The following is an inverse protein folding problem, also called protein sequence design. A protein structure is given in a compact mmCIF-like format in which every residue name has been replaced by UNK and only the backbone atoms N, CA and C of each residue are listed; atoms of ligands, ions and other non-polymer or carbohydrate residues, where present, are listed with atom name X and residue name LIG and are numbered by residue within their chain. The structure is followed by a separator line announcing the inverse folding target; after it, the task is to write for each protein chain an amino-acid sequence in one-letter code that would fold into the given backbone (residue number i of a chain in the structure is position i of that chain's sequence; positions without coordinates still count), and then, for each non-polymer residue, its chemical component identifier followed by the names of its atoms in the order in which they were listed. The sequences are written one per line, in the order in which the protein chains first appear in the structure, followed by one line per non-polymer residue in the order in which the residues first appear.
data_IF_012085141631
#
_entry.id   IF_012085141631
#
_cell.length_a   1.000
_cell.length_b   1.000
_cell.length_c   1.000
_cell.angle_alpha   90.00
_cell.angle_beta   90.00
_cell.angle_gamma   90.00
#
_symmetry.space_group_name_H-M   'P 1'
#
loop_
_entity.id
_entity.type
_entity.pdbx_description
1 polymer ?
#
# COMPACT_ATOMS: atom_id res chain seq x y z
N UNK A 1 20.11 -8.15 34.17
CA UNK A 1 19.78 -9.25 35.32
C UNK A 1 19.69 -10.67 34.79
N UNK A 2 20.18 -11.68 35.99
CA UNK A 2 20.36 -12.84 35.76
C UNK A 2 19.61 -13.83 36.90
N UNK A 3 19.17 -15.08 36.56
CA UNK A 3 18.33 -15.98 37.24
C UNK A 3 19.52 -16.34 38.52
N UNK A 4 19.02 -15.98 39.93
CA UNK A 4 20.25 -15.91 40.93
C UNK A 4 19.83 -17.66 41.57
N UNK A 5 18.49 -17.39 41.45
CA UNK A 5 17.40 -18.70 42.28
C UNK A 5 16.05 -18.64 41.96
N UNK A 6 15.83 -20.13 41.52
CA UNK A 6 14.05 -20.52 41.05
C UNK A 6 14.11 -21.70 42.30
N UNK A 7 12.85 -20.92 42.92
CA UNK A 7 12.18 -21.78 43.77
C UNK A 7 10.78 -22.10 43.08
N UNK A 8 10.05 -23.38 42.91
CA UNK A 8 9.14 -23.80 41.86
C UNK A 8 8.01 -25.07 43.53
N UNK A 9 6.95 -23.84 43.43
CA UNK A 9 6.32 -24.91 44.47
C UNK A 9 4.65 -25.63 43.34
N UNK A 10 4.34 -26.79 43.31
CA UNK A 10 3.26 -27.36 43.18
C UNK A 10 2.59 -26.82 41.68
N UNK A 11 3.47 -26.41 40.59
CA UNK A 11 3.50 -26.21 39.11
C UNK A 11 3.45 -27.41 38.26
N UNK A 12 2.02 -27.35 37.97
CA UNK A 12 2.07 -28.86 36.87
C UNK A 12 2.35 -30.36 37.98
N UNK A 13 3.67 -30.44 37.05
CA UNK A 13 4.02 -32.03 37.55
C UNK A 13 5.44 -31.95 38.49
N UNK A 14 5.70 -30.58 38.78
CA UNK A 14 6.77 -30.08 40.02
C UNK A 14 5.81 -30.56 41.67
N UNK A 15 6.55 -30.83 42.32
CA UNK A 15 6.08 -30.92 43.52
C UNK A 15 6.69 -29.46 44.11
N UNK A 16 8.45 -29.52 44.25
CA UNK A 16 9.17 -28.55 44.89
C UNK A 16 10.23 -28.84 44.21
N UNK A 17 11.02 -27.67 43.30
CA UNK A 17 12.08 -27.88 43.46
C UNK A 17 12.73 -26.32 43.81
N UNK A 18 14.12 -26.21 43.76
CA UNK A 18 14.96 -24.83 44.55
C UNK A 18 16.25 -25.17 43.38
N UNK A 19 16.83 -24.41 42.40
CA UNK A 19 17.45 -24.15 41.75
C UNK A 19 18.62 -22.74 42.04
N UNK A 20 19.51 -23.37 42.18
CA UNK A 20 20.35 -22.29 42.35
C UNK A 20 21.10 -22.30 40.46
N UNK A 21 21.22 -21.79 40.02
CA UNK A 21 21.56 -22.18 38.47
C UNK A 21 23.44 -21.34 38.24
N UNK A 22 23.69 -22.27 37.08
CA UNK A 22 25.26 -21.22 36.77
C UNK A 22 25.35 -20.39 35.84
N UNK A 23 26.28 -19.06 35.96
CA UNK A 23 26.36 -18.53 35.35
C UNK A 23 26.01 -18.44 33.87
N UNK A 24 25.80 -19.41 32.62
CA UNK A 24 25.94 -20.05 31.32
C UNK A 24 24.75 -20.56 30.95
N UNK A 25 25.02 -21.70 31.33
CA UNK A 25 24.23 -23.27 30.37
C UNK A 25 24.00 -23.57 32.16
N UNK A 26 22.86 -24.14 31.74
CA UNK A 26 21.80 -24.73 32.86
C UNK A 26 20.84 -26.09 32.47
N UNK A 27 21.37 -26.90 32.17
CA UNK A 27 20.58 -28.07 31.85
C UNK A 27 19.96 -28.82 32.45
N UNK A 28 18.59 -28.79 32.28
CA UNK A 28 17.13 -29.61 33.12
C UNK A 28 16.91 -30.57 32.45
N UNK A 29 16.88 -32.25 33.04
CA UNK A 29 17.25 -32.89 32.56
C UNK A 29 16.73 -34.09 33.70
N UNK A 30 16.06 -34.97 32.97
CA UNK A 30 15.32 -36.47 33.83
C UNK A 30 14.45 -36.85 32.80
N UNK A 31 13.78 -37.92 32.99
CA UNK A 31 13.22 -39.01 31.97
C UNK A 31 12.15 -38.32 31.30
N UNK A 32 10.91 -38.53 30.57
CA UNK A 32 10.00 -37.98 30.34
C UNK A 32 8.86 -37.57 31.35
N UNK A 33 8.01 -36.33 31.29
CA UNK A 33 7.29 -36.00 32.52
C UNK A 33 7.85 -35.94 33.42
N UNK A 34 9.32 -36.04 33.92
CA UNK A 34 9.19 -35.80 35.19
C UNK A 34 9.26 -34.15 35.69
N UNK A 35 8.91 -33.66 34.87
CA UNK A 35 8.24 -32.01 35.47
C UNK A 35 9.56 -30.85 34.62
N UNK A 36 10.51 -31.34 34.03
CA UNK A 36 11.66 -30.19 33.18
C UNK A 36 11.01 -29.13 32.52
N UNK A 37 10.05 -29.70 31.42
CA UNK A 37 9.02 -28.82 30.71
C UNK A 37 8.65 -27.57 32.18
N UNK A 38 7.77 -28.11 33.14
CA UNK A 38 7.40 -27.29 34.13
C UNK A 38 8.56 -26.42 34.59
N UNK A 39 9.52 -26.50 34.97
CA UNK A 39 10.59 -25.58 35.41
C UNK A 39 11.07 -24.95 34.78
N UNK A 40 11.24 -24.98 33.46
CA UNK A 40 11.41 -23.95 32.53
C UNK A 40 9.69 -22.74 32.02
N UNK A 41 8.74 -23.77 32.34
CA UNK A 41 7.31 -22.97 32.07
C UNK A 41 7.22 -22.15 33.42
N UNK A 42 8.07 -22.31 34.77
CA UNK A 42 7.71 -21.69 36.12
C UNK A 42 8.76 -20.32 35.89
N UNK A 43 9.59 -20.32 34.92
CA UNK A 43 10.22 -19.17 34.62
C UNK A 43 9.83 -18.05 33.75
N UNK A 44 9.25 -18.92 32.71
CA UNK A 44 8.65 -18.04 31.74
C UNK A 44 6.80 -17.57 32.02
N UNK A 45 6.30 -18.01 33.42
CA UNK A 45 4.98 -17.70 33.70
C UNK A 45 5.59 -16.78 34.81
N UNK A 46 6.67 -16.84 35.62
CA UNK A 46 6.78 -15.92 36.54
C UNK A 46 6.88 -14.52 35.89
N UNK A 47 7.95 -14.71 35.02
CA UNK A 47 8.50 -12.64 34.47
C UNK A 47 7.47 -12.49 33.31
N UNK A 48 6.77 -13.26 32.45
CA UNK A 48 6.13 -12.90 31.36
C UNK A 48 4.57 -12.79 31.95
N UNK A 49 3.90 -11.95 31.04
CA UNK A 49 2.53 -11.74 31.34
C UNK A 49 1.84 -12.76 30.92
N UNK A 50 0.18 -12.98 32.16
CA UNK A 50 -0.83 -13.87 31.71
C UNK A 50 -0.89 -14.75 30.74
N UNK A 51 -0.49 -14.40 29.27
CA UNK A 51 -0.88 -15.08 27.88
C UNK A 51 -0.55 -16.21 28.11
N UNK A 52 0.57 -16.45 28.66
CA UNK A 52 1.84 -17.75 28.46
C UNK A 52 1.11 -18.59 29.57
N UNK A 53 0.35 -18.34 30.92
CA UNK A 53 0.20 -19.08 31.76
C UNK A 53 -0.60 -20.15 31.19
N UNK A 54 -0.38 -21.47 31.08
CA UNK A 54 -1.73 -22.76 31.24
C UNK A 54 -2.81 -22.60 32.04
N UNK A 55 -3.57 -23.60 31.21
CA UNK A 55 -5.54 -23.29 31.33
C UNK A 55 -5.72 -23.58 33.29
N UNK A 56 -4.48 -24.85 33.35
CA UNK A 56 -4.12 -25.25 35.39
C UNK A 56 -3.00 -24.81 35.36
N UNK A 57 -2.20 -24.14 36.27
CA UNK A 57 -1.01 -24.43 36.38
C UNK A 57 -1.11 -24.95 37.72
N UNK A 58 -1.49 -24.57 38.44
CA UNK A 58 -1.58 -25.81 40.01
C UNK A 58 -1.89 -27.04 39.69
N UNK A 59 -0.85 -27.95 40.47
CA UNK A 59 -0.43 -29.40 40.18
C UNK A 59 -2.17 -30.08 40.93
N UNK A 60 -2.61 -31.25 39.93
CA UNK A 60 -3.96 -31.57 40.63
C UNK A 60 -3.40 -32.15 42.03
N UNK A 61 -4.34 -31.80 42.89
CA UNK A 61 -4.13 -32.44 44.22
C UNK A 61 -3.94 -31.41 44.93
N UNK A 62 -3.55 -30.34 44.70
CA UNK A 62 -2.53 -29.03 45.55
C UNK A 62 -3.69 -27.99 45.18
N UNK A 63 -4.15 -27.08 46.68
CA UNK A 63 -4.55 -25.90 46.75
C UNK A 63 -3.97 -24.86 46.43
N UNK A 64 -3.01 -24.39 46.49
CA UNK A 64 -1.91 -23.39 45.95
C UNK A 64 -0.75 -23.89 44.84
N UNK A 65 -0.16 -22.80 44.61
CA UNK A 65 1.21 -22.94 43.63
C UNK A 65 2.36 -22.24 44.06
N UNK A 66 3.08 -21.84 43.71
CA UNK A 66 4.05 -20.67 44.12
C UNK A 66 5.30 -21.00 43.04
N UNK A 67 5.49 -19.66 42.42
CA UNK A 67 7.02 -19.41 41.59
C UNK A 67 7.54 -18.43 42.49
N UNK A 68 8.99 -18.27 42.97
CA UNK A 68 9.72 -17.30 42.61
C UNK A 68 10.62 -17.59 42.44
N UNK A 69 11.46 -16.73 41.38
CA UNK A 69 12.46 -15.93 40.81
C UNK A 69 13.21 -14.75 41.16
N UNK A 70 14.39 -15.52 41.96
CA UNK A 70 15.41 -14.62 42.82
C UNK A 70 16.18 -14.02 41.42
N UNK A 71 16.33 -12.53 41.18
CA UNK A 71 16.70 -11.92 39.38
C UNK A 71 18.33 -11.04 40.27
N UNK A 72 18.46 -11.26 41.36
CA UNK A 72 19.51 -10.45 41.77
C UNK A 72 19.21 -9.09 42.96
N UNK A 73 18.56 -8.34 42.35
CA UNK A 73 18.42 -7.12 42.90
C UNK A 73 16.96 -7.00 43.53
N UNK A 74 16.01 -8.22 42.80
CA UNK A 74 14.67 -8.02 42.92
C UNK A 74 14.36 -9.34 43.16
N UNK A 75 13.19 -10.04 43.69
CA UNK A 75 12.62 -11.20 43.66
C UNK A 75 11.02 -11.22 43.25
N UNK A 76 10.79 -11.86 42.54
CA UNK A 76 9.85 -11.93 41.60
C UNK A 76 8.74 -13.19 42.15
N UNK A 77 8.02 -12.75 42.41
CA UNK A 77 6.54 -14.02 43.01
C UNK A 77 5.67 -14.25 42.97
N UNK A 78 5.14 -15.13 41.65
CA UNK A 78 3.65 -15.44 41.62
C UNK A 78 3.11 -17.00 42.04
N UNK A 79 1.74 -16.58 42.93
CA UNK A 79 1.33 -17.15 43.32
C UNK A 79 -0.22 -17.70 42.45
N UNK A 80 -0.42 -18.93 42.37
CA UNK A 80 -1.50 -19.72 42.05
C UNK A 80 -2.40 -20.02 42.85
N UNK A 81 -3.83 -20.27 42.55
CA UNK A 81 -4.94 -21.26 43.56
C UNK A 81 -5.66 -22.01 42.52
N UNK A 82 -6.09 -22.99 43.49
CA UNK A 82 -6.86 -23.39 42.59
C UNK A 82 -8.24 -23.53 41.46
N UNK A 83 -8.59 -22.66 42.41
CA UNK A 83 -10.21 -22.19 42.60
C UNK A 83 -10.06 -20.91 42.02
N UNK A 84 -8.76 -20.25 41.87
CA UNK A 84 -8.30 -18.77 41.80
C UNK A 84 -8.59 -18.04 40.13
N UNK A 85 -8.10 -16.97 39.54
CA UNK A 85 -7.82 -16.60 38.28
C UNK A 85 -6.90 -17.41 38.26
N UNK A 86 -6.85 -17.71 36.64
CA UNK A 86 -5.47 -18.60 36.03
C UNK A 86 -3.92 -17.36 36.02
N UNK A 87 -4.12 -15.90 36.08
CA UNK A 87 -3.07 -15.51 36.12
C UNK A 87 -2.56 -15.23 37.73
N UNK A 88 -3.04 -15.72 38.93
CA UNK A 88 -2.85 -15.54 39.89
C UNK A 88 -2.10 -14.35 40.27
N UNK A 89 -1.51 -13.84 41.62
CA UNK A 89 -1.04 -12.90 41.99
C UNK A 89 0.29 -12.72 41.79
N UNK A 90 1.16 -12.08 41.36
CA UNK A 90 2.50 -11.22 40.99
C UNK A 90 2.66 -10.23 41.88
N UNK A 91 4.04 -10.75 42.74
CA UNK A 91 4.53 -9.49 43.64
C UNK A 91 6.13 -9.26 43.18
N UNK A 92 6.58 -8.47 43.42
CA UNK A 92 7.75 -8.05 42.88
C UNK A 92 8.40 -6.93 44.32
N UNK A 93 9.39 -7.51 45.31
CA UNK A 93 10.05 -7.42 46.18
C UNK A 93 11.71 -6.52 45.97
N UNK A 94 12.30 -5.37 46.43
CA UNK A 94 13.41 -5.29 46.47
C UNK A 94 13.93 -5.90 47.12
N UNK A 95 15.15 -6.59 47.16
CA UNK A 95 16.28 -7.15 48.19
C UNK A 95 16.87 -5.92 49.11
N UNK A 96 16.98 -4.62 48.18
CA UNK A 96 17.90 -3.99 48.94
C UNK A 96 17.19 -3.18 49.99
N UNK A 97 15.97 -2.60 50.20
CA UNK A 97 15.19 -1.84 51.29
C UNK A 97 14.06 -2.02 50.98
N UNK A 98 13.52 -3.65 50.51
CA UNK A 98 12.52 -4.44 51.09
C UNK A 98 11.11 -3.36 50.85
N UNK A 99 10.90 -2.97 49.71
CA UNK A 99 9.54 -2.29 49.10
C UNK A 99 9.34 -3.03 48.17
N UNK A 100 7.90 -3.17 48.00
CA UNK A 100 6.78 -4.00 46.75
C UNK A 100 6.76 -2.76 45.88
N UNK A 101 6.63 -3.36 44.70
CA UNK A 101 6.74 -2.30 43.42
C UNK A 101 4.79 -2.29 43.29
N UNK A 102 4.24 -1.54 42.96
CA UNK A 102 3.24 -1.00 42.60
C UNK A 102 2.86 -1.72 41.60
N UNK A 103 3.24 -1.67 40.40
CA UNK A 103 2.87 -2.29 38.95
C UNK A 103 3.71 -3.44 38.53
N UNK A 104 3.67 -4.00 39.26
CA UNK A 104 4.93 -5.38 39.26
C UNK A 104 4.89 -5.70 37.54
N UNK A 105 3.93 -6.51 36.98
CA UNK A 105 3.86 -6.54 35.32
C UNK A 105 4.61 -5.62 34.21
N UNK A 106 4.24 -4.41 34.75
CA UNK A 106 4.88 -3.19 33.99
C UNK A 106 6.08 -2.94 34.17
N UNK A 107 6.56 -3.51 35.24
CA UNK A 107 8.20 -3.33 35.55
C UNK A 107 9.12 -5.03 34.95
N UNK A 108 8.18 -5.99 35.06
CA UNK A 108 8.55 -6.94 34.17
C UNK A 108 8.86 -6.72 32.60
N UNK A 109 7.70 -6.35 32.26
CA UNK A 109 7.76 -6.01 30.63
C UNK A 109 8.60 -4.90 30.36
N UNK A 110 8.90 -3.91 31.11
CA UNK A 110 9.99 -3.37 30.76
C UNK A 110 11.11 -3.71 30.55
N UNK A 111 11.67 -4.66 31.50
CA UNK A 111 13.04 -5.68 31.07
C UNK A 111 12.79 -6.73 29.97
N UNK A 112 11.78 -7.10 29.38
CA UNK A 112 11.56 -7.93 28.92
C UNK A 112 10.97 -7.49 27.10
N UNK A 113 11.98 -8.08 25.92
CA UNK A 113 11.94 -8.17 24.64
C UNK A 113 10.22 -8.45 24.29
N UNK A 114 9.83 -7.59 23.27
CA UNK A 114 8.98 -8.50 22.59
C UNK A 114 8.84 -9.77 21.76
N UNK A 115 9.91 -10.27 22.29
CA UNK A 115 9.91 -11.57 21.52
C UNK A 115 10.08 -12.86 22.59
N UNK A 116 9.87 -14.42 22.50
CA UNK A 116 9.50 -15.01 23.53
C UNK A 116 11.48 -15.60 24.08
N UNK A 117 11.46 -16.26 24.98
CA UNK A 117 12.76 -16.17 25.04
C UNK A 117 13.03 -17.70 24.66
N UNK A 118 12.52 -18.12 24.04
CA UNK A 118 12.36 -19.34 23.41
C UNK A 118 13.22 -19.50 22.11
N UNK A 119 14.54 -19.60 21.45
CA UNK A 119 14.90 -18.93 19.97
C UNK A 119 14.65 -20.31 18.90
N UNK A 120 14.30 -21.22 19.80
CA UNK A 120 13.45 -22.34 18.61
C UNK A 120 12.12 -22.10 18.15
N UNK A 121 11.55 -21.13 18.83
CA UNK A 121 10.53 -20.55 18.39
C UNK A 121 10.42 -19.84 17.28
N UNK A 122 11.61 -18.99 17.15
CA UNK A 122 11.84 -18.17 15.89
C UNK A 122 12.12 -19.02 14.79
N UNK A 123 12.48 -20.27 14.99
CA UNK A 123 12.98 -21.32 13.86
C UNK A 123 11.60 -21.60 13.71
N UNK A 124 10.67 -22.16 13.53
CA UNK A 124 9.21 -22.57 13.51
C UNK A 124 8.37 -21.38 13.70
N UNK A 125 8.69 -20.03 13.39
CA UNK A 125 7.65 -19.04 12.46
C UNK A 125 7.60 -19.18 10.60
N UNK A 126 6.81 -18.84 10.61
CA UNK A 126 6.79 -18.54 8.70
C UNK A 126 7.51 -17.40 8.64
N UNK A 127 8.11 -17.64 7.04
CA UNK A 127 9.01 -16.48 6.71
C UNK A 127 8.65 -15.01 6.76
N UNK A 128 7.47 -14.33 6.74
CA UNK A 128 6.64 -13.38 6.75
C UNK A 128 6.84 -13.07 8.03
N UNK A 129 6.66 -13.91 9.12
CA UNK A 129 6.42 -13.43 10.85
C UNK A 129 8.32 -13.05 11.20
N UNK A 130 8.92 -14.38 10.86
CA UNK A 130 10.53 -13.98 11.44
C UNK A 130 11.11 -12.69 10.63
N UNK A 131 10.77 -12.03 9.48
CA UNK A 131 11.01 -11.11 8.81
C UNK A 131 10.12 -10.09 9.57
N UNK A 132 8.89 -9.71 9.91
CA UNK A 132 8.27 -8.75 10.90
C UNK A 132 9.25 -8.64 12.57
N UNK A 133 9.69 -9.60 13.01
CA UNK A 133 10.37 -10.28 14.19
C UNK A 133 11.74 -9.69 13.98
N UNK A 134 12.57 -9.63 13.27
CA UNK A 134 13.41 -8.91 13.20
C UNK A 134 13.79 -7.62 12.75
N UNK A 135 12.82 -6.97 12.12
CA UNK A 135 12.16 -5.90 11.80
C UNK A 135 11.95 -4.83 12.97
N UNK A 136 11.50 -5.70 14.16
CA UNK A 136 11.15 -4.97 15.35
C UNK A 136 12.12 -4.30 16.17
N UNK A 137 13.69 -5.67 15.83
CA UNK A 137 14.53 -5.31 16.64
C UNK A 137 15.47 -4.89 16.75
N UNK A 138 15.50 -4.48 14.89
CA UNK A 138 16.07 -3.54 13.86
C UNK A 138 16.19 -2.17 14.04
N UNK A 139 17.17 -1.48 14.49
CA UNK A 139 16.74 0.50 14.57
C UNK A 139 16.87 0.89 13.04
N UNK A 140 15.74 1.44 12.09
CA UNK A 140 15.73 1.88 11.33
C UNK A 140 15.60 3.56 11.81
N UNK A 141 16.31 4.05 10.72
CA UNK A 141 16.12 6.04 10.80
C UNK A 141 14.97 6.26 10.19
N UNK A 142 14.17 5.28 9.40
CA UNK A 142 12.63 5.55 8.95
C UNK A 142 11.64 4.36 9.14
N UNK A 143 10.48 4.92 9.05
CA UNK A 143 9.64 3.72 9.27
C UNK A 143 9.18 3.12 7.76
N UNK A 144 9.97 1.87 7.66
CA UNK A 144 9.75 0.95 6.30
C UNK A 144 8.22 0.51 6.25
N UNK A 145 7.48 0.44 7.29
CA UNK A 145 5.87 0.49 7.20
C UNK A 145 5.09 1.47 6.70
N UNK A 146 5.58 2.55 7.08
CA UNK A 146 4.94 3.98 6.34
C UNK A 146 5.88 4.01 5.01
N UNK A 147 6.52 3.60 4.48
CA UNK A 147 6.79 3.90 2.95
C UNK A 147 6.60 2.99 2.29
N UNK A 148 6.36 1.54 3.13
CA UNK A 148 5.71 0.51 2.31
C UNK A 148 3.61 0.79 1.73
N UNK A 149 3.32 1.19 3.02
CA UNK A 149 2.02 1.81 2.77
C UNK A 149 1.69 3.05 1.69
N UNK A 150 2.99 3.87 1.59
CA UNK A 150 3.28 4.96 0.73
C UNK A 150 3.45 4.23 -0.75
N UNK A 151 4.16 4.01 -0.89
CA UNK A 151 4.57 3.02 -2.33
C UNK A 151 3.04 2.11 -2.27
N UNK A 152 2.63 1.38 -1.73
CA UNK A 152 0.72 0.44 -2.22
C UNK A 152 -0.07 1.93 -2.42
N UNK A 153 -0.05 2.29 -1.99
CA UNK A 153 -1.38 3.74 -2.07
C UNK A 153 -0.80 4.29 -3.25
N UNK A 154 0.44 4.95 -3.51
CA UNK A 154 1.22 5.51 -4.96
C UNK A 154 0.62 4.39 -5.95
N UNK A 155 0.79 3.35 -5.78
CA UNK A 155 0.97 2.16 -6.70
C UNK A 155 -1.00 2.22 -7.04
N UNK A 156 -1.85 2.39 -6.40
CA UNK A 156 -3.06 2.43 -6.29
C UNK A 156 -3.39 3.34 -7.18
N UNK A 157 -2.89 4.11 -6.23
CA UNK A 157 -3.54 5.40 -7.55
C UNK A 157 -2.86 5.98 -8.72
N UNK A 158 -1.82 5.41 -8.98
CA UNK A 158 -1.43 5.33 -10.63
C UNK A 158 -1.81 4.34 -11.47
N UNK A 159 -2.47 3.19 -10.44
CA UNK A 159 -3.17 2.04 -11.58
C UNK A 159 -4.15 2.79 -12.06
N UNK A 160 -5.16 3.81 -11.15
CA UNK A 160 -6.35 4.13 -11.29
C UNK A 160 -6.60 5.41 -11.85
N UNK A 161 -5.32 6.06 -12.45
CA UNK A 161 -4.85 7.61 -13.00
C UNK A 161 -4.47 6.71 -14.14
N UNK A 162 -3.74 5.65 -15.09
CA UNK A 162 -4.00 5.29 -15.72
C UNK A 162 -5.09 4.63 -16.69
N UNK A 163 -6.08 3.79 -15.73
CA UNK A 163 -7.04 3.26 -16.16
C UNK A 163 -8.24 4.45 -17.04
N UNK A 164 -7.91 5.47 -15.86
CA UNK A 164 -8.72 7.11 -16.58
C UNK A 164 -8.49 7.78 -18.09
N UNK A 165 -7.10 7.93 -17.64
CA UNK A 165 -5.80 8.05 -18.68
C UNK A 165 -6.79 7.28 -20.25
N UNK A 166 -6.59 6.01 -20.41
CA UNK A 166 -6.59 5.11 -21.46
C UNK A 166 -8.04 4.89 -22.08
N UNK A 167 -9.57 5.66 -20.72
CA UNK A 167 -10.41 5.81 -20.97
C UNK A 167 -10.74 6.67 -22.00
N UNK A 168 -9.93 7.81 -21.55
CA UNK A 168 -9.91 9.99 -22.25
C UNK A 168 -9.45 9.50 -23.84
N UNK A 169 -8.34 8.19 -23.44
CA UNK A 169 -8.07 8.46 -25.40
C UNK A 169 -8.35 7.89 -25.55
N UNK A 170 -9.17 6.39 -25.40
CA UNK A 170 -10.36 5.76 -26.24
C UNK A 170 -11.81 6.98 -26.86
N UNK A 171 -12.17 7.89 -25.99
CA UNK A 171 -13.33 8.04 -26.03
C UNK A 171 -12.51 9.71 -27.00
N UNK A 172 -11.53 9.89 -26.86
CA UNK A 172 -10.77 11.14 -27.45
C UNK A 172 -10.48 11.05 -28.86
N UNK A 173 -9.76 9.62 -29.19
CA UNK A 173 -9.56 8.82 -30.33
C UNK A 173 -11.22 8.19 -31.30
N UNK A 174 -12.14 8.10 -30.61
CA UNK A 174 -13.29 8.35 -31.05
C UNK A 174 -14.18 9.31 -31.55
N UNK A 175 -13.52 10.24 -31.61
CA UNK A 175 -13.83 11.86 -32.23
C UNK A 175 -12.92 12.01 -33.14
N UNK A 176 -13.88 12.03 -34.08
CA UNK A 176 -13.41 12.20 -36.03
C UNK A 176 -13.19 13.94 -35.93
N UNK A 177 -12.16 14.41 -36.14
CA UNK A 177 -12.26 15.74 -36.46
C UNK A 177 -11.58 15.90 -37.42
N UNK A 178 -12.62 16.74 -38.57
CA UNK A 178 -11.96 16.79 -39.99
C UNK A 178 -11.02 17.97 -40.24
N UNK A 179 -9.87 18.28 -41.09
CA UNK A 179 -9.00 18.85 -41.15
C UNK A 179 -9.26 20.21 -41.70
N UNK A 180 -8.27 21.28 -41.54
CA UNK A 180 -8.94 22.58 -42.15
C UNK A 180 -9.98 23.51 -41.60
N UNK A 181 -10.18 23.17 -40.31
CA UNK A 181 -11.52 23.74 -39.84
C UNK A 181 -11.30 25.41 -39.32
N UNK A 182 -12.05 25.93 -39.51
CA UNK A 182 -11.49 27.58 -38.82
C UNK A 182 -11.61 27.45 -37.22
N UNK A 183 -10.60 28.51 -36.90
CA UNK A 183 -10.64 28.71 -35.44
C UNK A 183 -11.86 29.34 -34.75
N UNK A 184 -13.04 29.60 -34.72
CA UNK A 184 -14.59 30.32 -34.57
C UNK A 184 -15.62 29.75 -35.53
N UNK A 185 -16.41 29.71 -34.69
CA UNK A 185 -17.84 28.64 -35.10
C UNK A 185 -18.45 29.98 -36.20
N UNK A 186 -18.71 29.87 -37.22
CA UNK A 186 -19.54 30.56 -38.09
C UNK A 186 -21.17 31.04 -37.82
N UNK A 187 -21.49 32.35 -37.79
CA UNK A 187 -22.55 32.45 -37.08
C UNK A 187 -23.76 32.35 -37.98
N UNK A 188 -24.20 31.11 -37.66
CA UNK A 188 -25.13 30.14 -37.89
C UNK A 188 -26.77 31.79 -38.34
N UNK A 189 -26.92 32.05 -37.04
CA UNK A 189 -28.00 33.03 -37.17
C UNK A 189 -27.99 34.24 -38.15
N UNK A 190 -26.81 35.08 -38.29
CA UNK A 190 -26.96 35.91 -39.40
C UNK A 190 -26.78 35.75 -40.22
N UNK A 191 -26.66 34.19 -40.88
CA UNK A 191 -26.72 33.87 -42.09
C UNK A 191 -27.87 33.28 -42.34
N UNK A 192 -28.74 32.87 -40.94
CA UNK A 192 -29.92 32.61 -41.72
C UNK A 192 -31.05 34.02 -41.64
N UNK A 193 -30.67 34.82 -40.80
CA UNK A 193 -31.62 36.12 -41.28
C UNK A 193 -31.42 36.54 -42.65
N UNK A 194 -30.26 36.69 -42.79
CA UNK A 194 -29.49 36.79 -44.23
C UNK A 194 -30.56 36.27 -45.31
N UNK A 195 -30.94 35.06 -45.12
CA UNK A 195 -31.18 34.02 -46.26
C UNK A 195 -32.98 34.60 -45.91
N UNK A 196 -33.25 34.79 -44.72
CA UNK A 196 -34.93 35.25 -44.78
C UNK A 196 -34.90 36.62 -45.24
N UNK A 197 -33.84 37.77 -45.10
CA UNK A 197 -34.09 39.23 -46.20
C UNK A 197 -33.98 38.97 -47.41
N UNK A 198 -33.51 38.09 -47.95
CA UNK A 198 -32.91 37.45 -49.46
C UNK A 198 -34.32 37.25 -49.83
N UNK A 199 -35.07 35.85 -48.77
CA UNK A 199 -36.63 35.38 -49.39
C UNK A 199 -37.39 36.29 -49.27
N UNK A 200 -37.49 37.53 -48.37
CA UNK A 200 -38.73 38.64 -48.68
C UNK A 200 -38.30 39.31 -49.50
N UNK A 201 -37.23 39.76 -49.91
CA UNK A 201 -36.81 40.66 -51.14
C UNK A 201 -37.15 39.60 -52.42
N UNK A 202 -36.80 38.47 -52.66
CA UNK A 202 -37.09 37.94 -53.68
C UNK A 202 -38.50 37.38 -53.76
N UNK A 203 -39.36 37.17 -52.81
CA UNK A 203 -40.94 37.36 -52.71
C UNK A 203 -41.82 38.89 -53.52
N UNK A 204 -41.03 39.77 -52.83
CA UNK A 204 -41.34 40.77 -53.49
C UNK A 204 -41.45 41.24 -54.69
N UNK A 205 -39.78 41.18 -55.41
CA UNK A 205 -39.65 40.88 -56.90
C UNK A 205 -40.73 40.13 -57.45
N UNK A 206 -40.88 38.56 -57.42
CA UNK A 206 -41.80 38.28 -57.69
C UNK A 206 -43.27 38.43 -58.14
N UNK A 207 -43.90 39.10 -56.81
CA UNK A 207 -45.06 39.54 -56.85
C UNK A 207 -44.92 41.07 -57.79
N UNK A 208 -43.97 41.38 -57.53
CA UNK A 208 -44.03 43.02 -58.43
C UNK A 208 -43.75 42.33 -60.07
N UNK A 209 -42.95 41.23 -60.44
CA UNK A 209 -43.02 40.99 -61.93
C UNK A 209 -44.34 40.35 -62.16
N UNK A 210 -44.94 39.19 -61.44
CA UNK A 210 -46.67 39.12 -62.04
C UNK A 210 -47.36 40.55 -61.87
N UNK A 211 -47.42 41.56 -60.83
CA UNK A 211 -47.91 42.46 -61.42
C UNK A 211 -48.04 43.30 -62.59
N UNK A 212 -46.36 43.38 -62.89
CA UNK A 212 -46.06 44.12 -64.02
C UNK A 212 -46.45 43.20 -65.42
N UNK A 213 -46.22 42.08 -65.07
CA UNK A 213 -47.09 41.28 -66.22
C UNK A 213 -48.47 41.25 -66.35
N UNK A 214 -49.07 40.76 -65.36
CA UNK A 214 -50.42 41.23 -65.42
C UNK A 214 -51.06 42.52 -66.05
N UNK A 215 -50.18 43.83 -65.65
CA UNK A 215 -50.52 44.98 -66.31
C UNK A 215 -49.97 44.82 -68.01
N UNK A 216 -49.11 44.29 -68.05
CA UNK A 216 -48.24 44.29 -69.72
C UNK A 216 -50.19 43.66 -70.43
N UNK A 217 -50.17 42.55 -69.73
CA UNK A 217 -51.34 41.14 -70.55
C UNK A 217 -52.52 41.96 -70.74
N UNK A 218 -52.82 42.93 -69.28
CA UNK A 218 -54.21 43.91 -69.04
C UNK A 218 -54.14 44.72 -70.55
N UNK A 219 -53.03 45.56 -70.51
CA UNK A 219 -52.42 46.70 -71.36
C UNK A 219 -52.72 45.83 -73.08
N UNK A 220 -52.25 44.44 -73.49
CA UNK A 220 -52.36 43.96 -74.59
C UNK A 220 -53.96 43.73 -74.91
N UNK A 221 -54.33 42.94 -74.04
CA UNK A 221 -55.63 42.81 -74.31
C UNK A 221 -56.48 44.25 -74.26
N UNK A 222 -56.24 45.35 -73.54
CA UNK A 222 -56.60 46.55 -73.90
C UNK A 222 -56.63 46.89 -75.51
N UNK A 223 -55.19 46.80 -76.09
CA UNK A 223 -54.75 46.94 -77.47
C UNK A 223 -55.53 46.68 -78.22
N UNK A 224 -55.89 44.71 -78.28
CA UNK A 224 -56.23 44.36 -78.93
C UNK A 224 -58.25 44.99 -79.13
N UNK A 225 -58.63 45.20 -77.93
CA UNK A 225 -60.10 45.55 -77.29
C UNK A 225 -59.96 46.97 -78.30
N UNK A 226 -59.06 47.54 -78.56
CA UNK A 226 -58.75 48.93 -79.18
C UNK A 226 -59.36 48.62 -80.86
N UNK A 227 -57.90 47.71 -81.77
CA UNK A 227 -58.16 47.37 -82.89
C UNK A 227 -59.42 46.57 -83.08
N UNK A 228 -59.94 45.90 -82.38
CA UNK A 228 -61.53 45.61 -82.47
C UNK A 228 -62.28 46.15 -82.57
N UNK A 229 -62.08 47.46 -82.00
CA UNK A 229 -63.08 48.27 -81.76
C UNK A 229 -62.91 49.78 -82.51
N UNK A 230 -61.90 49.60 -83.16
CA UNK A 230 -61.57 50.95 -83.99
C UNK A 230 -62.16 49.92 -85.62
N UNK A 231 -62.79 49.06 -85.64
CA UNK A 231 -63.40 48.54 -86.59
C UNK A 231 -64.91 48.75 -86.66
N UNK A 232 -64.82 49.08 -85.32
CA UNK A 232 -66.88 49.25 -84.79
C UNK A 232 -66.56 51.00 -84.38
N UNK A 233 -65.35 52.04 -85.38
CA UNK A 233 -65.29 53.08 -84.96
C UNK A 233 -66.36 54.00 -85.50
N UNK A 234 -67.40 54.09 -86.27
CA UNK A 234 -67.76 55.27 -86.49
C UNK A 234 -68.98 55.34 -85.50
N UNK A 235 -69.46 54.74 -84.60
CA UNK A 235 -70.20 54.47 -83.17
C UNK A 235 -69.30 55.31 -81.93
N UNK A 236 -68.08 54.70 -82.07
CA UNK A 236 -67.25 55.10 -80.47
C UNK A 236 -66.45 55.68 -80.35
N UNK A 237 -66.12 57.10 -81.11
CA UNK A 237 -65.44 57.96 -80.91
C UNK A 237 -65.21 58.97 -79.97
N UNK A 238 -65.99 58.54 -78.87
CA UNK A 238 -66.17 58.87 -77.43
C UNK A 238 -65.53 58.00 -76.48
N UNK A 239 -66.11 56.77 -76.63
CA UNK A 239 -65.07 55.55 -76.25
C UNK A 239 -63.56 55.87 -76.11
N UNK A 240 -63.63 56.03 -76.90
CA UNK A 240 -60.94 55.84 -77.69
C UNK A 240 -60.84 56.71 -77.25
N UNK A 241 -61.50 58.30 -76.96
CA UNK A 241 -60.71 59.43 -76.50
C UNK A 241 -60.75 58.80 -74.80
N UNK A 242 -61.88 58.36 -74.41
CA UNK A 242 -61.43 58.01 -72.68
C UNK A 242 -60.61 56.78 -72.47
N UNK A 243 -60.49 55.39 -73.70
CA UNK A 243 -59.49 54.19 -73.47
C UNK A 243 -58.15 55.00 -73.88
N UNK A 244 -58.18 55.92 -74.79
CA UNK A 244 -56.32 56.40 -75.03
C UNK A 244 -55.87 57.23 -73.96
N UNK A 245 -57.35 57.96 -72.82
CA UNK A 245 -56.85 58.92 -71.73
C UNK A 245 -55.85 57.59 -71.07
N UNK A 246 -56.87 56.35 -70.57
CA UNK A 246 -56.35 55.13 -69.63
C UNK A 246 -55.11 54.57 -70.06
N UNK A 247 -55.13 54.40 -71.36
CA UNK A 247 -53.97 54.15 -71.96
C UNK A 247 -52.71 55.16 -71.44
N UNK A 248 -52.93 55.87 -72.11
CA UNK A 248 -51.48 57.41 -71.59
C UNK A 248 -51.35 57.13 -70.53
N UNK A 249 -52.16 56.83 -69.42
CA UNK A 249 -51.99 57.25 -67.84
C UNK A 249 -51.03 55.73 -67.73
N UNK A 250 -51.37 55.31 -68.37
CA UNK A 250 -50.56 53.51 -67.99
C UNK A 250 -48.98 53.34 -68.39
N UNK A 251 -48.95 53.92 -69.77
CA UNK A 251 -47.74 54.23 -70.52
C UNK A 251 -47.10 54.91 -69.44
N UNK A 252 -47.71 56.18 -68.91
CA UNK A 252 -46.93 56.93 -67.82
C UNK A 252 -46.48 56.48 -67.01
N UNK A 253 -47.38 55.17 -66.15
CA UNK A 253 -46.50 54.44 -65.29
C UNK A 253 -45.61 53.88 -65.52
N UNK A 254 -46.20 52.87 -66.43
CA UNK A 254 -45.06 52.57 -66.80
C UNK A 254 -43.58 52.55 -67.19
N UNK A 255 -43.31 54.18 -67.59
CA UNK A 255 -42.49 54.43 -68.11
C UNK A 255 -41.85 54.98 -66.72
N UNK A 256 -42.19 55.13 -65.07
CA UNK A 256 -42.15 55.45 -64.21
C UNK A 256 -40.86 54.32 -63.47
N UNK A 257 -41.46 52.98 -63.89
CA UNK A 257 -40.99 51.59 -63.12
C UNK A 257 -39.47 51.75 -63.72
N UNK A 258 -38.79 51.36 -62.39
CA UNK A 258 -37.26 51.34 -62.34
C UNK A 258 -36.88 49.46 -62.59
N UNK A 259 -35.84 49.47 -63.39
CA UNK A 259 -35.13 48.16 -63.18
C UNK A 259 -35.75 47.30 -62.27
N UNK A 260 -36.26 46.03 -61.97
CA UNK A 260 -36.20 45.14 -61.32
C UNK A 260 -34.81 44.85 -60.75
N UNK A 261 -33.94 44.94 -59.26
CA UNK A 261 -32.97 44.41 -59.00
C UNK A 261 -33.23 42.76 -59.51
N UNK A 262 -31.94 42.22 -59.52
CA UNK A 262 -31.67 40.56 -59.38
C UNK A 262 -32.33 39.96 -58.32
N UNK A 263 -32.43 39.23 -58.06
CA UNK A 263 -32.82 37.87 -56.98
C UNK A 263 -31.51 38.08 -56.14
N UNK A 264 -31.75 37.92 -54.85
CA UNK A 264 -30.76 37.33 -54.09
C UNK A 264 -30.06 35.70 -54.06
N UNK A 265 -29.35 35.11 -54.32
CA UNK A 265 -29.50 33.77 -54.30
C UNK A 265 -29.47 32.78 -53.08
N UNK A 266 -30.75 32.65 -52.55
CA UNK A 266 -31.39 32.03 -51.91
C UNK A 266 -30.48 30.60 -51.30
N UNK A 267 -30.44 29.87 -52.65
CA UNK A 267 -30.01 28.59 -52.22
C UNK A 267 -28.82 28.56 -52.07
N UNK A 268 -27.94 29.74 -52.81
CA UNK A 268 -26.08 29.69 -51.90
C UNK A 268 -26.03 29.76 -50.61
N UNK A 269 -26.78 31.14 -50.30
CA UNK A 269 -27.08 31.27 -48.37
C UNK A 269 -27.42 30.19 -47.86
N UNK A 270 -28.78 29.02 -48.65
CA UNK A 270 -29.00 27.77 -47.91
C UNK A 270 -28.05 26.94 -47.53
N UNK A 271 -26.83 26.47 -48.75
CA UNK A 271 -25.86 26.02 -48.79
C UNK A 271 -24.86 26.47 -47.66
N UNK A 272 -24.46 27.59 -48.07
CA UNK A 272 -23.60 28.19 -46.71
C UNK A 272 -24.02 28.04 -45.55
N UNK A 273 -25.31 27.95 -44.99
CA UNK A 273 -25.92 27.76 -43.61
C UNK A 273 -25.52 26.10 -43.21
N UNK A 274 -25.92 24.94 -44.10
CA UNK A 274 -25.47 23.94 -44.05
C UNK A 274 -24.18 23.29 -44.02
N UNK A 275 -23.38 24.15 -44.56
CA UNK A 275 -21.61 24.00 -44.36
C UNK A 275 -21.15 24.43 -42.82
N UNK A 276 -21.99 25.85 -42.41
CA UNK A 276 -22.36 26.46 -41.73
C UNK A 276 -21.96 25.43 -40.13
N UNK A 277 -22.91 25.13 -40.26
CA UNK A 277 -23.63 24.02 -39.45
C UNK A 277 -22.70 22.35 -39.16
N UNK A 278 -21.96 22.19 -39.96
CA UNK A 278 -21.06 20.93 -40.83
C UNK A 278 -19.75 21.66 -39.83
N UNK A 279 -19.52 22.41 -40.10
CA UNK A 279 -18.29 23.45 -39.54
C UNK A 279 -18.56 23.36 -38.12
N UNK A 280 -19.51 23.77 -37.71
CA UNK A 280 -19.76 24.33 -35.94
C UNK A 280 -19.46 23.11 -35.68
N UNK A 281 -20.50 22.23 -35.77
CA UNK A 281 -20.21 20.76 -35.18
C UNK A 281 -18.47 20.22 -35.09
N UNK A 282 -18.14 20.22 -36.24
CA UNK A 282 -16.82 20.01 -36.26
C UNK A 282 -16.06 20.85 -35.34
N UNK A 283 -15.99 21.86 -35.20
CA UNK A 283 -15.49 22.43 -33.84
C UNK A 283 -15.98 22.25 -32.82
N UNK A 284 -17.03 21.91 -32.66
CA UNK A 284 -17.23 21.55 -31.16
C UNK A 284 -16.42 20.23 -30.46
N UNK A 285 -16.78 19.29 -32.05
CA UNK A 285 -16.27 18.23 -31.59
C UNK A 285 -14.12 18.27 -31.31
N UNK A 286 -13.35 19.46 -31.82
CA UNK A 286 -12.15 19.70 -31.82
C UNK A 286 -12.48 19.94 -30.38
N UNK A 287 -13.28 21.28 -30.17
CA UNK A 287 -12.83 21.75 -28.25
C UNK A 287 -13.50 20.20 -27.21
N UNK A 288 -13.89 19.64 -27.48
CA UNK A 288 -13.94 18.20 -26.99
C UNK A 288 -12.90 17.63 -26.62
N UNK A 289 -12.18 17.14 -27.85
CA UNK A 289 -10.89 16.83 -28.13
C UNK A 289 -10.14 17.81 -27.18
N UNK A 290 -9.64 18.69 -27.41
CA UNK A 290 -8.97 19.58 -26.60
C UNK A 290 -8.84 19.34 -25.43
N UNK A 291 -10.39 19.34 -24.80
CA UNK A 291 -10.55 19.06 -23.24
C UNK A 291 -9.50 17.44 -22.65
N UNK A 292 -10.22 16.35 -23.43
CA UNK A 292 -9.80 15.25 -23.14
C UNK A 292 -8.05 15.40 -23.24
N UNK A 293 -7.64 16.05 -24.28
CA UNK A 293 -5.95 15.83 -24.14
C UNK A 293 -5.68 16.68 -23.19
N UNK A 294 -5.98 17.70 -22.73
CA UNK A 294 -5.50 18.74 -21.45
C UNK A 294 -6.04 17.91 -20.37
N UNK A 295 -7.23 16.97 -20.17
CA UNK A 295 -7.04 15.83 -19.00
C UNK A 295 -6.22 14.86 -19.13
N UNK A 296 -5.99 14.33 -19.74
CA UNK A 296 -4.61 12.74 -20.21
C UNK A 296 -3.37 13.64 -19.87
N UNK A 297 -3.24 14.86 -20.49
CA UNK A 297 -1.83 15.56 -19.97
C UNK A 297 -1.80 15.65 -18.71
N UNK A 298 -2.49 16.00 -17.30
CA UNK A 298 -2.67 15.94 -16.52
C UNK A 298 -2.67 14.88 -15.68
N UNK A 299 -3.33 13.94 -16.07
CA UNK A 299 -2.90 12.66 -16.02
C UNK A 299 -1.89 12.07 -15.81
N UNK A 300 -1.15 12.35 -17.23
CA UNK A 300 -0.23 11.61 -17.40
C UNK A 300 1.24 12.07 -16.64
N UNK A 301 1.16 13.56 -15.49
CA UNK A 301 1.63 13.92 -15.22
C UNK A 301 1.46 13.66 -13.49
N UNK A 302 0.48 12.57 -13.34
CA UNK A 302 0.18 12.90 -12.29
C UNK A 302 1.08 11.03 -12.15
N UNK A 303 0.70 10.35 -12.87
CA UNK A 303 1.42 9.34 -13.34
C UNK A 303 3.28 9.23 -13.24
N UNK A 304 3.92 10.24 -13.97
CA UNK A 304 5.05 10.69 -13.49
C UNK A 304 5.71 10.94 -11.86
N UNK A 305 4.58 11.91 -11.68
CA UNK A 305 4.67 11.71 -9.93
C UNK A 305 4.76 10.79 -8.93
N UNK A 306 3.51 9.76 -9.39
CA UNK A 306 3.41 8.89 -8.96
C UNK A 306 4.81 7.81 -8.67
N UNK A 307 5.12 7.74 -10.06
CA UNK A 307 6.40 7.18 -10.56
C UNK A 307 7.46 7.38 -9.39
N UNK A 308 7.47 8.93 -9.64
CA UNK A 308 9.07 9.33 -8.85
C UNK A 308 8.61 9.04 -7.36
N UNK A 309 7.59 9.09 -6.12
CA UNK A 309 7.26 8.55 -5.57
C UNK A 309 7.60 7.34 -4.56
N UNK A 310 6.97 6.43 -5.83
CA UNK A 310 7.15 4.91 -5.60
C UNK A 310 8.93 5.01 -5.72
N UNK A 311 9.64 5.25 -6.34
CA UNK A 311 11.31 4.80 -6.96
C UNK A 311 11.87 6.18 -5.50
N UNK A 312 11.49 6.65 -5.01
CA UNK A 312 12.16 7.31 -3.67
C UNK A 312 11.96 6.41 -2.44
N UNK A 313 10.55 6.03 -2.29
CA UNK A 313 9.87 4.84 -1.47
C UNK A 313 10.70 4.11 -1.40
N UNK A 314 11.28 2.83 -2.73
CA UNK A 314 11.56 2.11 -2.75
C UNK A 314 13.24 2.39 -2.28
N UNK A 315 13.68 2.95 -2.50
CA UNK A 315 15.39 4.11 -2.47
C UNK A 315 15.24 4.29 -0.89
N UNK A 316 14.48 5.03 -0.55
CA UNK A 316 14.48 5.17 1.04
C UNK A 316 14.78 3.83 1.91
N UNK A 317 13.66 2.71 1.15
CA UNK A 317 13.54 1.90 2.01
C UNK A 317 14.99 0.63 1.82
N UNK A 318 15.12 0.37 0.85
CA UNK A 318 16.49 -0.20 0.00
C UNK A 318 18.07 0.19 1.03
N UNK A 319 17.72 2.08 1.48
CA UNK A 319 18.69 2.20 1.97
C UNK A 319 18.38 2.33 3.36
N UNK A 320 17.68 2.16 4.14
CA UNK A 320 17.37 2.22 5.85
C UNK A 320 17.42 0.50 5.80
N UNK A 321 17.16 -0.48 4.93
CA UNK A 321 17.45 -2.10 5.24
C UNK A 321 19.44 -2.07 5.01
N UNK A 322 20.01 -1.43 4.23
CA UNK A 322 21.53 -1.74 3.63
C UNK A 322 22.46 -1.10 4.89
N UNK A 323 21.93 0.14 5.80
CA UNK A 323 22.35 0.68 7.19
C UNK A 323 21.97 0.15 8.36
N UNK A 324 21.03 -0.74 8.00
CA UNK A 324 20.39 -1.36 9.53
C UNK A 324 21.38 -2.34 10.22
N UNK A 325 21.64 -1.93 11.29
CA UNK A 325 22.61 -2.59 12.43
C UNK A 325 21.31 -3.93 12.47
N UNK A 326 22.29 -5.12 12.14
CA UNK A 326 21.54 -6.71 12.97
C UNK A 326 22.16 -7.35 13.50
N UNK A 327 21.68 -7.97 14.56
CA UNK A 327 21.96 -9.14 15.80
C UNK A 327 23.36 -9.64 15.62
N UNK A 328 23.49 -10.05 14.40
CA UNK A 328 24.57 -10.53 13.80
C UNK A 328 24.70 -10.53 12.51
N UNK A 329 26.65 -10.43 12.11
CA UNK A 329 26.71 -10.28 10.56
C UNK A 329 25.99 -11.81 10.07
N UNK A 330 25.86 -10.82 8.81
CA UNK A 330 25.29 -11.89 7.53
C UNK A 330 23.67 -12.11 7.42
N UNK A 331 22.73 -11.15 8.58
CA UNK A 331 21.46 -11.14 8.72
C UNK A 331 20.91 -9.96 7.32
N UNK A 332 20.08 -10.04 6.48
CA UNK A 332 19.74 -8.84 5.82
C UNK A 332 18.02 -9.72 5.58
N UNK A 333 17.65 -8.29 5.24
CA UNK A 333 15.91 -8.47 4.62
C UNK A 333 16.28 -8.95 3.14
N UNK A 334 15.14 -9.44 3.10
CA UNK A 334 14.42 -10.28 1.64
C UNK A 334 13.38 -9.22 1.90
N UNK A 335 12.52 -9.58 0.51
CA UNK A 335 10.93 -9.08 0.24
C UNK A 335 10.28 -9.43 0.95
N UNK A 336 10.00 -10.78 2.00
CA UNK A 336 9.24 -11.12 2.71
C UNK A 336 9.72 -11.94 3.80
N UNK A 337 10.88 -12.09 3.69
CA UNK A 337 11.90 -13.26 4.02
C UNK A 337 12.83 -13.09 5.06
N UNK A 338 13.58 -13.42 5.89
CA UNK A 338 15.08 -13.17 6.28
C UNK A 338 16.32 -13.74 5.50
N UNK A 339 17.09 -13.27 4.88
CA UNK A 339 18.11 -14.04 4.44
C UNK A 339 19.32 -13.40 5.26
N UNK A 340 20.09 -14.82 5.20
CA UNK A 340 21.70 -15.15 6.29
C UNK A 340 22.42 -15.36 5.20
N UNK A 341 23.52 -15.11 5.11
CA UNK A 341 24.67 -15.05 4.38
C UNK A 341 24.60 -15.15 2.72
N UNK A 342 23.24 -14.03 2.62
CA UNK A 342 23.00 -14.63 1.21
C UNK A 342 21.96 -15.43 0.66
N UNK A 343 21.57 -16.40 1.63
CA UNK A 343 20.77 -17.05 1.16
C UNK A 343 19.18 -17.05 2.43
N UNK A 344 17.98 -17.43 1.83
CA UNK A 344 16.81 -17.52 2.27
C UNK A 344 17.25 -18.53 4.16
N UNK A 345 16.78 -17.57 4.85
CA UNK A 345 16.74 -18.47 6.40
C UNK A 345 16.81 -19.84 6.63
N UNK A 346 15.45 -19.86 5.96
CA UNK A 346 15.28 -21.45 5.93
C UNK A 346 16.20 -22.82 5.17
N UNK A 347 16.71 -22.00 3.76
CA UNK A 347 17.58 -22.83 3.59
C UNK A 347 19.03 -22.73 4.01
N UNK A 348 19.14 -21.69 5.11
CA UNK A 348 20.54 -22.28 5.66
C UNK A 348 21.05 -23.54 6.58
N UNK A 349 22.27 -23.77 6.73
CA UNK A 349 22.31 -24.91 7.72
C UNK A 349 21.62 -24.84 9.03
N UNK A 350 21.03 -26.09 9.43
CA UNK A 350 20.35 -26.25 10.87
C UNK A 350 21.29 -25.65 11.87
N UNK A 351 22.58 -25.26 11.76
CA UNK A 351 23.89 -24.56 12.60
C UNK A 351 23.78 -23.41 12.63
N UNK A 352 23.51 -22.92 11.21
CA UNK A 352 23.55 -21.43 10.91
C UNK A 352 22.06 -20.72 11.44
N UNK A 353 20.78 -21.83 10.94
CA UNK A 353 19.58 -21.31 11.72
C UNK A 353 19.35 -21.07 13.28
N UNK A 354 20.48 -21.41 13.59
CA UNK A 354 20.60 -21.71 15.35
C UNK A 354 20.92 -20.40 15.34
N UNK A 355 22.43 -20.45 15.49
CA UNK A 355 22.68 -19.27 15.60
C UNK A 355 22.64 -18.01 15.54
N UNK A 356 21.46 -17.48 13.96
CA UNK A 356 20.94 -16.76 13.91
C UNK A 356 19.94 -16.11 14.86
N UNK A 357 19.19 -17.53 15.02
CA UNK A 357 18.06 -17.62 16.24
C UNK A 357 18.12 -17.17 18.06
N UNK A 358 19.12 -17.73 17.99
CA UNK A 358 20.14 -17.28 19.25
C UNK A 358 20.10 -15.49 19.30
N UNK A 359 21.10 -15.46 18.36
CA UNK A 359 21.35 -13.99 18.44
C UNK A 359 20.01 -13.13 18.49
N UNK A 360 19.12 -13.25 17.74
CA UNK A 360 17.63 -12.64 17.47
C UNK A 360 17.18 -12.86 18.83
N UNK A 361 16.98 -13.82 19.52
CA UNK A 361 16.64 -14.37 21.16
C UNK A 361 16.99 -13.06 22.10
N UNK A 362 18.70 -13.03 22.13
CA UNK A 362 19.60 -12.13 22.66
C UNK A 362 19.44 -10.83 22.60
N UNK A 363 19.03 -10.22 21.51
CA UNK A 363 19.10 -8.89 20.57
C UNK A 363 17.97 -8.58 21.69
N UNK A 364 16.67 -9.82 21.74
CA UNK A 364 15.65 -9.19 21.75
C UNK A 364 15.40 -9.16 23.34
N UNK A 365 15.84 -9.08 24.39
CA UNK A 365 15.75 -9.26 25.69
C UNK A 365 17.81 -8.94 26.17
N UNK A 366 17.95 -7.40 25.93
CA UNK A 366 19.06 -6.79 26.26
C UNK A 366 19.53 -6.76 27.46
N UNK A 367 18.16 -6.40 28.84
CA UNK A 367 17.97 -6.30 30.32
C UNK A 367 18.37 -7.49 30.96
N UNK A 368 17.18 -8.11 30.30
CA UNK A 368 16.85 -9.82 30.74
C UNK A 368 17.56 -10.64 30.48
N UNK A 369 18.63 -10.92 30.49
CA UNK A 369 20.08 -11.71 29.67
C UNK A 369 19.80 -13.42 30.28
N UNK A 370 18.30 -13.46 29.84
CA UNK A 370 17.89 -15.09 30.02
C UNK A 370 17.36 -15.70 29.25
N UNK A 371 17.59 -16.93 29.16
CA UNK A 371 17.17 -17.69 27.54
C UNK A 371 16.31 -18.99 27.81
N UNK A 372 15.55 -18.91 27.42
CA UNK A 372 14.61 -20.95 27.83
C UNK A 372 14.73 -21.58 26.08
N UNK A 373 15.08 -22.86 26.29
CA UNK A 373 15.45 -23.40 25.42
C UNK A 373 14.28 -24.55 25.67
N UNK A 374 13.16 -24.69 25.44
CA UNK A 374 12.14 -25.88 25.59
C UNK A 374 12.74 -27.02 24.70
N UNK A 375 12.64 -28.51 23.90
CA UNK A 375 13.29 -29.38 23.25
C UNK A 375 14.45 -29.24 22.96
N UNK A 376 15.79 -29.16 23.99
CA UNK A 376 16.87 -28.94 23.77
C UNK A 376 17.46 -30.39 23.36
N UNK A 377 16.82 -31.31 23.73
CA UNK A 377 16.87 -32.54 23.35
C UNK A 377 17.19 -32.89 21.83
N UNK A 378 16.54 -32.10 20.84
CA UNK A 378 16.79 -32.16 20.14
C UNK A 378 17.90 -31.27 19.10
N UNK A 379 18.47 -30.75 19.75
CA UNK A 379 19.90 -29.99 19.05
C UNK A 379 21.18 -31.09 19.80
N UNK A 380 22.18 -31.04 18.27
CA UNK A 380 22.72 -31.75 18.27
C UNK A 380 24.13 -31.41 19.11
N UNK A 381 25.37 -31.94 19.33
CA UNK A 381 26.77 -31.20 20.76
C UNK A 381 26.95 -30.04 20.05
N UNK A 382 26.76 -29.91 18.64
CA UNK A 382 27.20 -28.81 17.95
C UNK A 382 26.72 -27.51 17.98
N UNK A 383 25.69 -27.65 17.98
CA UNK A 383 24.47 -26.41 18.41
C UNK A 383 24.36 -26.33 19.57
N UNK A 384 24.59 -27.51 20.69
CA UNK A 384 24.82 -26.63 21.79
C UNK A 384 25.63 -26.33 22.72
N UNK A 385 26.78 -26.30 21.67
CA UNK A 385 28.27 -25.41 21.78
C UNK A 385 28.12 -24.23 21.66
N UNK A 386 27.54 -24.03 20.11
CA UNK A 386 27.16 -22.74 19.64
C UNK A 386 26.61 -21.77 20.43
N UNK A 387 25.28 -22.42 21.18
CA UNK A 387 24.84 -22.14 21.82
C UNK A 387 25.62 -21.83 23.22
N UNK A 388 26.40 -22.41 23.92
CA UNK A 388 26.96 -22.22 24.69
C UNK A 388 28.10 -20.83 24.58
N UNK A 389 28.86 -21.03 24.03
CA UNK A 389 30.00 -20.22 23.38
C UNK A 389 29.28 -18.67 22.99
N UNK A 390 28.09 -18.69 22.45
CA UNK A 390 27.24 -17.27 22.55
C UNK A 390 26.53 -16.88 23.88
N UNK A 391 26.61 -17.59 24.90
CA UNK A 391 25.92 -17.38 26.19
C UNK A 391 27.03 -16.60 26.91
N UNK A 392 28.20 -16.99 26.51
CA UNK A 392 29.16 -17.07 27.16
C UNK A 392 30.02 -15.12 26.92
N UNK A 393 29.57 -15.41 25.28
CA UNK A 393 30.06 -14.08 24.66
C UNK A 393 29.26 -12.89 25.21
N UNK A 394 28.16 -13.14 24.84
CA UNK A 394 26.87 -12.19 25.37
C UNK A 394 26.75 -11.77 27.03
N UNK A 395 27.24 -12.70 27.55
CA UNK A 395 26.99 -12.55 29.11
C UNK A 395 25.55 -13.29 29.28
N UNK A 396 24.54 -13.73 28.50
CA UNK A 396 23.71 -14.92 28.86
C UNK A 396 23.58 -16.06 29.68
N UNK A 397 22.28 -16.28 30.14
CA UNK A 397 22.19 -17.58 31.01
C UNK A 397 20.86 -18.14 30.45
N UNK A 398 21.69 -19.38 29.99
CA UNK A 398 20.35 -20.24 29.34
C UNK A 398 20.06 -21.41 29.97
N UNK A 399 18.45 -21.76 30.18
CA UNK A 399 17.93 -22.54 30.88
C UNK A 399 17.64 -23.65 29.32
N UNK A 400 18.35 -25.01 29.53
CA UNK A 400 17.94 -26.07 28.08
C UNK A 400 17.32 -27.19 28.60
N UNK A 401 15.96 -27.84 28.47
CA UNK A 401 15.44 -28.76 28.74
C UNK A 401 15.79 -29.67 27.95
N UNK A 402 16.98 -31.54 28.54
CA UNK A 402 17.32 -32.04 27.77
C UNK A 402 16.63 -33.60 28.67
N UNK A 403 16.17 -34.33 27.84
CA UNK A 403 16.00 -35.55 28.05
C UNK A 403 17.06 -36.65 28.54
N UNK A 404 16.97 -36.89 29.74
CA UNK A 404 18.46 -37.94 30.12
C UNK A 404 17.92 -38.97 31.27
N UNK A 405 18.24 -39.86 31.02
CA UNK A 405 18.20 -41.13 32.44
C UNK A 405 19.32 -41.60 32.91
N UNK A 406 20.19 -40.84 32.95
CA UNK A 406 21.37 -40.86 33.26
C UNK A 406 21.75 -40.63 34.71
N UNK A 407 21.07 -39.37 34.61
CA UNK A 407 21.58 -38.90 36.36
C UNK A 407 22.22 -38.08 36.17
N UNK A 408 23.07 -37.88 34.71
CA UNK A 408 24.71 -36.80 35.13
C UNK A 408 24.66 -35.79 34.38
N UNK A 409 23.96 -35.33 33.97
CA UNK A 409 23.45 -34.01 32.88
C UNK A 409 22.58 -33.11 34.15
N UNK A 410 23.38 -31.87 34.47
CA UNK A 410 22.82 -30.52 34.68
C UNK A 410 22.04 -31.17 35.91
N UNK A 411 20.77 -30.29 36.34
CA UNK A 411 19.93 -30.45 37.01
C UNK A 411 18.80 -31.79 36.82
N UNK A 412 18.89 -32.99 37.65
CA UNK A 412 18.09 -33.58 37.10
C UNK A 412 16.75 -33.81 37.97
N UNK A 413 16.31 -33.33 37.02
CA UNK A 413 14.55 -33.76 38.06
C UNK A 413 13.78 -35.13 37.66
N UNK A 414 13.38 -36.03 39.08
CA UNK A 414 12.46 -37.31 38.93
C UNK A 414 11.29 -36.72 39.66
N UNK A 415 10.11 -36.83 39.36
CA UNK A 415 8.45 -37.60 39.93
C UNK A 415 8.40 -35.91 40.28
N UNK A 416 8.68 -34.99 39.89
CA UNK A 416 8.81 -33.00 39.84
C UNK A 416 9.21 -32.79 41.33
N UNK A 417 10.67 -33.26 41.51
CA UNK A 417 11.68 -32.70 42.47
C UNK A 417 12.72 -32.95 41.85
N UNK A 418 13.99 -31.98 42.39
CA UNK A 418 15.12 -32.27 42.10
C UNK A 418 16.06 -33.13 43.04
N UNK A 419 16.52 -33.95 42.12
CA UNK A 419 17.26 -35.54 43.02
C UNK A 419 18.74 -35.29 43.20
N UNK A 420 19.24 -35.18 42.38
CA UNK A 420 20.24 -34.13 41.63
C UNK A 420 21.08 -33.34 40.83
N UNK A 421 22.30 -32.86 41.58
CA UNK A 421 22.62 -31.49 40.45
C UNK A 421 23.92 -31.48 40.18
N UNK A 422 24.36 -31.78 39.12
CA UNK A 422 25.70 -31.95 38.53
C UNK A 422 26.18 -30.60 37.95
N UNK A 423 27.62 -30.35 38.40
CA UNK A 423 27.96 -29.31 38.17
C UNK A 423 28.09 -29.10 36.31
N UNK A 424 27.88 -27.99 35.62
CA UNK A 424 28.12 -28.03 34.53
C UNK A 424 29.41 -27.19 34.21
N UNK A 425 30.71 -28.00 33.18
CA UNK A 425 31.56 -27.46 32.97
C UNK A 425 31.38 -26.34 32.33
N UNK A 426 31.85 -25.04 32.74
CA UNK A 426 32.04 -23.62 31.42
C UNK A 426 32.49 -24.00 30.56
N UNK A 427 31.72 -23.51 29.58
CA UNK A 427 32.04 -22.94 27.62
C UNK A 427 34.01 -22.52 28.02
N UNK A 428 34.62 -23.33 27.29
CA UNK A 428 35.94 -22.39 27.37
C UNK A 428 36.25 -21.77 25.77
N UNK A 429 36.70 -20.22 26.29
CA UNK A 429 36.24 -19.35 25.63
C UNK A 429 37.48 -19.76 24.05
N UNK A 430 36.37 -19.61 22.96
CA UNK A 430 36.91 -19.79 21.30
C UNK A 430 38.66 -19.41 21.54
N UNK A 431 39.03 -20.19 20.98
CA UNK A 431 40.87 -19.64 20.69
C UNK A 431 41.03 -18.35 19.69
N UNK A 432 41.49 -17.50 19.92
CA UNK A 432 41.05 -16.36 19.26
C UNK A 432 42.16 -16.16 17.90
N UNK A 433 41.23 -16.57 16.45
CA UNK A 433 42.12 -16.70 15.30
C UNK A 433 42.79 -15.69 15.23
N UNK A 434 44.24 -15.40 15.26
CA UNK A 434 44.56 -14.31 14.54
C UNK A 434 44.95 -14.45 13.27
N UNK A 435 44.37 -13.34 12.88
CA UNK A 435 44.52 -13.29 10.84
C UNK A 435 45.51 -13.11 10.90
N UNK A 436 45.99 -14.69 10.11
CA UNK A 436 47.87 -14.53 9.68
C UNK A 436 47.51 -13.54 8.45
N UNK A 437 48.45 -12.50 8.62
CA UNK A 437 48.49 -11.92 7.69
C UNK A 437 49.09 -12.56 6.64
N UNK A 438 48.57 -12.28 5.24
CA UNK A 438 49.49 -13.15 3.97
C UNK A 438 50.57 -12.40 3.72
N UNK A 439 51.80 -12.14 3.63
CA UNK A 439 52.63 -12.21 3.37
C UNK A 439 52.68 -11.42 2.01
N UNK A 440 52.82 -10.75 0.63
CA UNK A 440 52.68 -10.29 0.00
C UNK A 440 54.18 -10.47 -0.81
N UNK A 441 54.77 -11.42 -1.33
CA UNK A 441 55.63 -11.68 -2.09
C UNK A 441 55.52 -11.41 -3.45
N UNK A 442 56.36 -10.18 -3.38
CA UNK A 442 56.35 -9.42 -5.08
C UNK A 442 57.63 -10.20 -5.63
N UNK A 443 57.15 -10.91 -6.31
CA UNK A 443 58.37 -11.08 -7.42
C UNK A 443 58.71 -10.10 -8.06
N UNK A 444 59.87 -9.71 -8.05
CA UNK A 444 60.45 -8.78 -9.31
C UNK A 444 61.47 -9.68 -10.24
N UNK A 445 61.22 -9.29 -11.52
CA UNK A 445 62.34 -9.46 -12.94
C UNK A 445 62.10 -10.82 -13.45
N UNK A 446 62.05 -11.22 -14.50
CA UNK A 446 62.93 -10.87 -15.73
C UNK A 446 62.18 -10.97 -17.04
#
# INVERSE_FOLDING_TARGET
MRIVRLITENIKRIKAIDITPNQHINRISGPNESGKTSALDSILWCLTGTSKVAAQPVRKGAGKAKIEVDLGDIVVTRRFYENGNRNGTLAIESKTNRTRYQSPQQLLDGFMGKISFDPLEFLRMKPEKQSEVLRSLVKLDVDVNALTAAYQAAYARRREAKKERDSLQIRRDSIGVPSGLPKEKMDEAALVQELREASDYNAAIESERIRRKNIVEAHGQQLQAIVDKEKELENLKAEIANLRANSKQRITTMAGWKPLEEPKDAEQLAAQISEARTINQSIDRRSQRDSYDDEINALDQEVETLNATMEENETAKAKAMSEAEFPIPGLEFGDDEVIYNGFPFDQASNAAQIKASVAIGMASNPELRVMLIKDGSLLDSKSVNVIAEMALEHDFQVFMEVTDTSGKVGVYIEDGEVVRVNPEPEPKPAPIRTKRKRATETAAAS
#
